data_IF_991903179504
#
_entry.id   IF_991903179504
#
_cell.length_a   1.000
_cell.length_b   1.000
_cell.length_c   1.000
_cell.angle_alpha   90.00
_cell.angle_beta   90.00
_cell.angle_gamma   90.00
#
_symmetry.space_group_name_H-M   'P 1'
#
loop_
_entity.id
_entity.type
_entity.pdbx_description
1 polymer ?
#
# COMPACT_ATOMS: atom_id res chain seq x y z
N UNK A 1 39.80 6.03 -1.88
CA UNK A 1 38.34 7.19 -1.72
C UNK A 1 37.29 6.59 -2.76
N UNK A 2 36.56 6.10 -2.13
CA UNK A 2 35.51 5.22 -3.02
C UNK A 2 34.01 6.42 -2.44
N UNK A 3 33.53 7.04 -4.13
CA UNK A 3 32.18 7.72 -3.84
C UNK A 3 31.31 7.09 -3.37
N UNK A 4 30.84 7.14 -2.12
CA UNK A 4 29.37 6.26 -1.75
C UNK A 4 28.26 7.33 -2.17
N UNK A 5 27.62 6.74 -3.27
CA UNK A 5 26.51 7.25 -3.77
C UNK A 5 25.04 7.62 -2.92
N UNK A 6 25.22 8.70 -2.44
CA UNK A 6 24.04 9.37 -1.99
C UNK A 6 22.92 8.87 -2.80
N UNK A 7 22.19 8.32 -1.87
CA UNK A 7 21.08 7.36 -2.60
C UNK A 7 20.09 8.87 -1.94
N UNK A 8 19.53 9.86 -2.60
CA UNK A 8 18.17 10.90 -1.98
C UNK A 8 17.43 9.75 -2.83
N UNK A 9 17.16 9.12 -1.03
CA UNK A 9 15.21 8.85 -0.70
C UNK A 9 14.51 10.04 -0.48
N UNK A 10 14.03 10.23 -1.44
CA UNK A 10 13.08 11.17 -1.50
C UNK A 10 11.72 10.31 -1.24
N UNK A 11 11.84 10.32 0.36
CA UNK A 11 10.15 9.72 0.67
C UNK A 11 8.76 9.80 0.36
N UNK A 12 8.86 11.21 -0.47
CA UNK A 12 7.59 11.88 -0.92
C UNK A 12 6.91 11.54 -2.37
N UNK A 13 7.78 10.80 -2.90
CA UNK A 13 7.88 10.84 -4.52
C UNK A 13 7.14 9.46 -4.86
N UNK A 14 7.02 8.22 -3.97
CA UNK A 14 6.18 7.19 -4.07
C UNK A 14 4.84 6.88 -3.78
N UNK A 15 3.83 7.48 -4.27
CA UNK A 15 2.89 6.82 -3.78
C UNK A 15 2.26 5.20 -4.42
N UNK A 16 2.96 4.67 -2.88
CA UNK A 16 1.83 3.20 -2.75
C UNK A 16 0.93 3.10 -3.89
N UNK A 17 1.47 1.93 -4.74
CA UNK A 17 0.42 1.88 -5.81
C UNK A 17 -0.07 2.61 -6.89
N UNK A 18 0.57 2.86 -8.11
CA UNK A 18 -0.26 3.44 -9.09
C UNK A 18 -1.82 2.84 -9.32
N UNK A 19 -1.87 1.14 -8.95
CA UNK A 19 -3.15 0.50 -9.19
C UNK A 19 -3.21 0.07 -7.73
N UNK A 20 -4.78 0.17 -7.27
CA UNK A 20 -5.18 -0.98 -6.05
C UNK A 20 -6.08 -1.90 -6.73
N UNK A 21 -4.91 -3.56 -6.58
CA UNK A 21 -5.88 -4.57 -6.49
C UNK A 21 -7.14 -4.55 -5.48
N UNK A 22 -8.32 -5.34 -6.20
CA UNK A 22 -9.48 -5.56 -5.60
C UNK A 22 -8.99 -6.95 -4.51
N UNK A 23 -9.82 -7.01 -3.11
CA UNK A 23 -9.45 -8.02 -2.23
C UNK A 23 -9.25 -9.53 -3.22
N UNK A 24 -8.58 -10.20 -2.83
CA UNK A 24 -8.54 -11.46 -3.30
C UNK A 24 -7.72 -11.12 -4.93
N UNK A 25 -7.74 -10.34 -5.45
CA UNK A 25 -6.59 -10.38 -6.52
C UNK A 25 -5.39 -10.92 -6.13
N UNK A 26 -4.43 -11.58 -7.34
CA UNK A 26 -3.34 -11.71 -7.80
C UNK A 26 -1.92 -11.02 -8.29
N UNK A 27 -0.97 -10.26 -6.86
CA UNK A 27 -0.31 -8.81 -7.95
C UNK A 27 0.92 -9.94 -8.80
N UNK A 28 0.84 -11.10 -9.13
CA UNK A 28 1.63 -11.39 -10.01
C UNK A 28 0.82 -11.27 -11.41
N UNK A 29 -0.62 -11.51 -11.11
CA UNK A 29 -2.09 -11.74 -12.17
C UNK A 29 -1.68 -10.15 -12.80
N UNK A 30 -2.07 -9.14 -11.64
CA UNK A 30 -2.15 -8.04 -11.90
C UNK A 30 -1.06 -7.13 -12.43
N UNK A 31 0.44 -7.48 -11.96
CA UNK A 31 1.35 -6.96 -12.91
C UNK A 31 1.77 -7.96 -14.42
N UNK A 32 1.30 -8.88 -14.40
CA UNK A 32 1.56 -9.48 -16.30
C UNK A 32 0.41 -8.64 -16.84
N UNK A 33 -0.81 -8.62 -16.52
CA UNK A 33 -1.77 -7.84 -17.06
C UNK A 33 -0.90 -6.48 -17.42
N UNK A 34 -0.57 -5.70 -16.23
CA UNK A 34 -0.81 -4.10 -16.56
C UNK A 34 0.82 -4.17 -17.81
N UNK A 35 1.49 -4.71 -17.32
CA UNK A 35 2.92 -5.46 -19.02
C UNK A 35 2.32 -5.83 -19.96
N UNK A 36 1.04 -6.82 -20.18
CA UNK A 36 0.31 -7.19 -21.47
C UNK A 36 -0.09 -5.98 -22.07
N UNK A 37 -0.84 -5.20 -21.63
CA UNK A 37 -1.56 -3.51 -21.97
C UNK A 37 -0.94 -2.97 -22.12
N UNK A 38 0.47 -2.42 -21.77
CA UNK A 38 1.77 -1.46 -22.42
C UNK A 38 2.10 -2.46 -23.64
N UNK A 39 2.15 -3.52 -23.93
CA UNK A 39 2.91 -4.53 -24.92
C UNK A 39 2.37 -4.50 -26.09
N UNK A 40 0.58 -4.37 -25.58
CA UNK A 40 -0.59 -4.17 -26.53
C UNK A 40 -0.34 -2.66 -27.23
N UNK A 41 -0.38 -1.43 -26.22
CA UNK A 41 -0.26 -0.47 -26.67
C UNK A 41 0.86 -0.01 -27.59
N UNK A 42 2.31 -0.44 -27.27
CA UNK A 42 3.15 -0.46 -27.90
C UNK A 42 2.98 -0.90 -30.06
N UNK A 43 2.44 -1.97 -29.82
CA UNK A 43 2.01 -2.75 -31.07
C UNK A 43 0.55 -1.87 -31.85
N UNK A 44 0.31 -1.09 -31.19
CA UNK A 44 -0.66 0.21 -32.04
C UNK A 44 -0.02 1.45 -32.57
N UNK A 45 1.11 1.56 -32.16
CA UNK A 45 2.04 2.82 -32.77
C UNK A 45 2.28 2.23 -34.23
N UNK A 46 1.83 1.56 -34.97
CA UNK A 46 2.16 1.10 -35.97
C UNK A 46 1.33 2.05 -37.55
N UNK A 47 1.48 1.17 -38.19
CA UNK A 47 1.11 1.75 -39.27
C UNK A 47 -0.15 1.98 -40.04
N UNK A 48 -1.17 2.93 -39.94
CA UNK A 48 -2.27 2.53 -40.11
C UNK A 48 -2.72 3.45 -41.60
N UNK A 49 -3.74 2.17 -42.27
CA UNK A 49 -4.06 3.02 -43.03
C UNK A 49 -5.26 4.36 -43.65
N UNK A 50 -5.87 4.54 -42.48
CA UNK A 50 -6.70 5.62 -42.31
C UNK A 50 -6.66 6.51 -40.43
N UNK A 51 -7.11 7.60 -40.28
CA UNK A 51 -6.89 8.08 -39.52
C UNK A 51 -8.15 7.67 -38.55
N UNK A 52 -9.05 6.72 -38.73
CA UNK A 52 -10.35 6.00 -38.79
C UNK A 52 -10.31 4.92 -38.03
N UNK A 53 -9.51 3.77 -38.55
CA UNK A 53 -8.75 2.60 -38.56
C UNK A 53 -7.89 2.98 -37.07
N UNK A 54 -6.80 3.74 -37.14
CA UNK A 54 -6.23 4.24 -35.44
C UNK A 54 -7.12 4.41 -34.89
N UNK A 55 -7.55 5.47 -34.78
CA UNK A 55 -9.32 5.76 -33.85
C UNK A 55 -9.56 4.17 -33.01
N UNK A 56 -10.41 3.78 -33.64
CA UNK A 56 -10.99 2.37 -33.89
C UNK A 56 -10.23 1.24 -32.99
N UNK A 57 -9.12 1.40 -33.57
CA UNK A 57 -8.35 0.52 -32.76
C UNK A 57 -8.12 0.39 -31.57
N UNK A 58 -7.39 2.26 -30.71
CA UNK A 58 -7.08 2.68 -30.11
C UNK A 58 -8.25 2.43 -28.98
N UNK A 59 -9.74 2.64 -29.52
CA UNK A 59 -10.69 2.89 -28.75
C UNK A 59 -10.95 1.39 -27.99
N UNK A 60 -10.77 0.34 -29.31
CA UNK A 60 -11.33 -1.42 -28.47
C UNK A 60 -9.96 -1.33 -27.89
N UNK A 61 -8.86 -1.85 -27.99
CA UNK A 61 -7.99 -1.67 -27.18
C UNK A 61 -7.98 -1.39 -25.49
N UNK A 62 -8.58 0.34 -25.69
CA UNK A 62 -8.35 0.22 -23.96
C UNK A 62 -9.65 0.08 -23.65
N UNK A 63 -11.02 -0.36 -24.46
CA UNK A 63 -12.04 -0.90 -23.37
C UNK A 63 -11.93 -2.35 -22.85
N UNK A 64 -11.23 -3.12 -24.08
CA UNK A 64 -10.61 -4.59 -23.75
C UNK A 64 -9.88 -4.22 -22.73
N UNK A 65 -8.79 -3.84 -22.68
CA UNK A 65 -7.33 -3.75 -21.32
C UNK A 65 -8.36 -2.99 -20.07
N UNK A 66 -9.38 -2.38 -19.67
CA UNK A 66 -10.13 -1.62 -19.00
C UNK A 66 -10.79 -2.78 -18.62
N UNK A 67 -11.73 -3.69 -19.29
CA UNK A 67 -12.49 -5.22 -18.93
C UNK A 67 -11.83 -6.09 -18.28
N UNK A 68 -10.54 -6.26 -18.87
CA UNK A 68 -9.53 -7.36 -18.28
C UNK A 68 -8.94 -6.73 -17.04
N UNK A 69 -8.51 -6.25 -17.10
CA UNK A 69 -7.90 -5.05 -15.99
C UNK A 69 -9.08 -5.19 -14.35
N UNK A 70 -9.91 -4.63 -15.16
CA UNK A 70 -11.34 -4.48 -14.24
C UNK A 70 -11.57 -5.64 -13.05
N UNK A 71 -11.20 -6.80 -13.46
CA UNK A 71 -11.37 -7.63 -12.57
C UNK A 71 -10.41 -8.00 -11.52
N UNK A 72 -9.75 -7.32 -12.19
CA UNK A 72 -7.93 -7.75 -10.77
C UNK A 72 -8.05 -5.98 -9.85
N UNK A 73 -8.46 -5.11 -10.74
CA UNK A 73 -8.09 -3.61 -9.92
C UNK A 73 -9.04 -2.83 -10.01
N UNK A 74 -9.26 -2.27 -8.98
CA UNK A 74 -10.66 -1.15 -8.53
C UNK A 74 -10.97 -0.38 -9.25
N UNK A 75 -12.22 -0.20 -9.83
CA UNK A 75 -12.71 0.92 -10.70
C UNK A 75 -12.15 1.78 -10.90
N UNK A 76 -12.10 2.47 -9.94
CA UNK A 76 -11.37 4.00 -9.81
C UNK A 76 -9.86 4.14 -10.79
N UNK A 77 -9.19 3.06 -10.09
CA UNK A 77 -8.23 2.84 -10.69
C UNK A 77 -7.55 2.70 -12.43
N UNK A 78 -9.22 2.07 -12.83
CA UNK A 78 -9.38 1.51 -14.46
C UNK A 78 -10.10 2.84 -14.59
N UNK A 79 -10.88 3.61 -14.38
CA UNK A 79 -11.06 4.81 -14.88
C UNK A 79 -9.82 5.69 -15.15
N UNK A 80 -9.09 6.39 -14.01
CA UNK A 80 -7.48 7.24 -14.25
C UNK A 80 -6.83 6.40 -15.56
N UNK A 81 -6.51 5.27 -15.59
CA UNK A 81 -5.75 4.51 -16.18
C UNK A 81 -6.30 4.29 -17.75
N UNK A 82 -7.30 4.49 -18.28
CA UNK A 82 -8.05 3.85 -19.43
C UNK A 82 -9.46 5.05 -20.02
N UNK A 83 -9.86 5.89 -19.00
CA UNK A 83 -10.78 6.55 -19.52
C UNK A 83 -11.07 8.05 -18.87
N UNK A 84 -9.55 8.85 -19.67
CA UNK A 84 -9.23 10.11 -19.53
C UNK A 84 -10.05 10.92 -20.23
N UNK A 85 -10.01 12.15 -20.07
CA UNK A 85 -10.55 13.46 -20.60
C UNK A 85 -10.29 13.22 -22.30
N UNK A 86 -9.00 12.83 -23.13
CA UNK A 86 -8.96 12.72 -24.14
C UNK A 86 -9.42 11.48 -25.04
N UNK A 87 -9.34 10.31 -23.97
CA UNK A 87 -10.15 9.35 -24.61
C UNK A 87 -11.73 9.74 -24.78
N UNK A 88 -12.35 10.50 -24.05
CA UNK A 88 -13.54 10.97 -23.99
C UNK A 88 -13.72 11.62 -25.28
N UNK A 89 -13.01 12.48 -25.12
CA UNK A 89 -12.96 13.80 -26.73
C UNK A 89 -12.72 12.92 -27.98
N UNK A 90 -11.78 12.01 -28.09
CA UNK A 90 -11.26 11.21 -29.14
C UNK A 90 -12.96 10.33 -29.39
N UNK A 91 -13.57 9.79 -28.04
CA UNK A 91 -14.93 8.67 -28.84
C UNK A 91 -15.84 9.96 -29.21
N UNK A 92 -16.02 11.29 -28.43
CA UNK A 92 -17.16 12.02 -29.10
C UNK A 92 -16.45 12.66 -30.18
N UNK A 93 -15.55 12.92 -30.78
CA UNK A 93 -15.03 13.03 -32.09
C UNK A 93 -14.76 12.44 -32.88
N UNK A 94 -14.61 11.32 -32.48
CA UNK A 94 -14.85 9.78 -33.56
C UNK A 94 -16.27 10.28 -34.07
N UNK A 95 -17.56 10.22 -34.20
CA UNK A 95 -18.84 10.86 -34.13
C UNK A 95 -18.77 11.69 -35.13
N UNK A 96 -18.13 12.56 -35.52
CA UNK A 96 -17.94 14.12 -36.00
C UNK A 96 -17.03 13.96 -36.80
N UNK A 97 -15.76 12.89 -36.97
CA UNK A 97 -15.06 12.92 -38.14
C UNK A 97 -15.36 12.42 -39.47
N UNK A 98 -16.37 12.89 -40.00
CA UNK A 98 -16.72 12.81 -41.42
C UNK A 98 -15.73 14.27 -42.02
N UNK A 99 -15.45 15.20 -41.56
CA UNK A 99 -15.18 15.94 -42.24
C UNK A 99 -14.01 17.55 -41.66
N UNK A 100 -13.94 17.31 -40.33
CA UNK A 100 -13.02 18.48 -39.84
C UNK A 100 -11.75 18.62 -39.62
N UNK A 101 -11.24 17.34 -38.43
CA UNK A 101 -9.88 17.49 -38.53
C UNK A 101 -8.63 16.56 -39.27
N UNK A 102 -7.99 17.62 -39.55
CA UNK A 102 -6.69 17.14 -40.75
C UNK A 102 -6.36 15.55 -40.25
N UNK A 103 -6.40 14.30 -40.48
CA UNK A 103 -5.61 13.51 -40.59
C UNK A 103 -4.29 13.41 -39.22
N UNK A 104 -3.20 14.27 -39.68
CA UNK A 104 -1.76 14.89 -39.03
C UNK A 104 -2.31 14.97 -37.56
N UNK A 105 -3.36 16.09 -37.84
CA UNK A 105 -3.62 16.42 -35.88
C UNK A 105 -4.55 15.65 -34.69
N UNK A 106 -5.41 15.01 -35.46
CA UNK A 106 -5.90 13.38 -35.12
C UNK A 106 -4.93 12.48 -34.80
N UNK A 107 -4.04 11.83 -35.67
CA UNK A 107 -2.84 11.24 -35.23
C UNK A 107 -1.88 11.25 -34.21
N UNK A 108 -1.48 12.66 -34.29
CA UNK A 108 -0.71 13.34 -33.33
C UNK A 108 -1.29 13.27 -32.15
N UNK A 109 -2.57 13.36 -31.72
CA UNK A 109 -2.93 13.25 -30.21
C UNK A 109 -3.42 11.83 -29.79
N UNK A 110 -4.07 10.86 -30.80
CA UNK A 110 -3.99 9.61 -30.83
C UNK A 110 -2.58 8.83 -30.34
N UNK A 111 -1.35 9.63 -30.92
CA UNK A 111 0.09 8.99 -30.50
C UNK A 111 0.28 9.49 -28.79
N UNK A 112 0.23 10.68 -28.79
CA UNK A 112 0.36 11.48 -27.78
C UNK A 112 -0.73 10.27 -26.34
N UNK A 113 -1.90 10.13 -26.60
CA UNK A 113 -2.70 9.59 -25.89
C UNK A 113 -1.99 8.09 -25.61
N UNK A 114 -1.73 7.83 -26.45
CA UNK A 114 -1.01 6.31 -26.68
C UNK A 114 0.48 6.43 -25.48
N UNK A 115 1.22 7.68 -26.00
CA UNK A 115 2.48 7.00 -25.12
C UNK A 115 2.41 7.52 -24.00
N UNK A 116 1.24 8.35 -23.17
CA UNK A 116 1.24 8.87 -22.02
C UNK A 116 0.43 7.13 -21.57
N UNK A 117 -0.01 6.84 -21.87
CA UNK A 117 -1.31 5.33 -21.12
C UNK A 117 -0.38 4.33 -21.47
N UNK A 118 1.10 4.48 -22.18
CA UNK A 118 1.96 3.33 -21.85
C UNK A 118 3.57 3.71 -20.78
N UNK A 119 3.22 5.07 -20.77
CA UNK A 119 4.05 5.75 -19.46
C UNK A 119 3.32 4.99 -18.10
N UNK A 120 2.15 5.68 -17.64
CA UNK A 120 1.12 5.18 -16.89
C UNK A 120 1.35 3.99 -16.41
N UNK A 121 0.95 3.07 -17.56
CA UNK A 121 1.12 1.59 -17.48
C UNK A 121 2.44 0.78 -16.99
N UNK A 122 3.56 1.16 -17.35
CA UNK A 122 4.48 1.07 -17.09
C UNK A 122 5.27 1.42 -15.35
N UNK A 123 4.42 2.81 -14.98
CA UNK A 123 4.84 3.30 -13.47
C UNK A 123 3.81 2.15 -12.90
N UNK A 124 2.52 2.03 -13.19
CA UNK A 124 1.62 0.87 -12.10
C UNK A 124 2.28 -0.77 -12.36
N UNK A 125 2.72 -0.77 -13.68
CA UNK A 125 3.08 -2.28 -13.31
C UNK A 125 5.00 -2.43 -12.63
N UNK A 126 5.87 -1.31 -12.33
CA UNK A 126 6.67 -0.87 -11.93
C UNK A 126 6.43 -0.96 -10.73
N UNK A 127 5.20 -0.03 -10.20
CA UNK A 127 4.66 0.13 -8.74
C UNK A 127 4.56 -1.22 -7.66
N UNK A 128 3.51 -2.32 -8.79
CA UNK A 128 3.36 -3.26 -8.34
C UNK A 128 3.97 -4.52 -8.10
N UNK A 129 5.23 -4.54 -9.22
CA UNK A 129 6.87 -5.02 -9.23
C UNK A 129 7.71 -4.99 -7.75
N UNK A 130 7.52 -3.68 -7.34
CA UNK A 130 8.41 -3.44 -6.30
C UNK A 130 7.72 -4.16 -5.26
N UNK A 131 6.01 -3.79 -5.10
CA UNK A 131 5.31 -4.84 -3.83
C UNK A 131 5.99 -5.91 -4.00
N UNK A 132 5.68 -6.60 -4.73
CA UNK A 132 6.04 -8.14 -5.04
C UNK A 132 7.08 -8.55 -4.73
N UNK A 133 8.29 -7.59 -4.61
CA UNK A 133 9.85 -8.05 -4.72
C UNK A 133 9.81 -7.81 -3.04
N UNK A 134 9.11 -6.94 -2.26
CA UNK A 134 8.95 -6.37 -1.08
C UNK A 134 8.45 -7.28 -0.31
N UNK A 135 7.45 -7.61 -0.15
CA UNK A 135 6.63 -8.20 0.42
C UNK A 135 5.96 -9.93 -0.50
N UNK A 136 7.40 -10.59 0.45
CA UNK A 136 7.77 -12.11 -0.06
C UNK A 136 6.64 -13.14 0.77
N UNK A 137 6.55 -14.70 0.24
CA UNK A 137 6.06 -15.46 0.61
C UNK A 137 6.88 -15.81 2.13
N UNK A 138 8.13 -16.05 2.06
CA UNK A 138 9.24 -16.24 3.47
C UNK A 138 9.76 -14.98 4.16
N UNK A 139 8.33 -14.28 4.55
CA UNK A 139 8.32 -13.02 5.35
C UNK A 139 7.04 -12.93 6.07
N UNK A 140 7.32 -13.18 7.27
CA UNK A 140 5.90 -13.01 7.96
C UNK A 140 6.08 -11.42 8.99
N UNK A 141 4.81 -11.07 8.87
CA UNK A 141 4.55 -9.50 9.01
C UNK A 141 3.80 -9.73 10.10
N UNK A 142 4.39 -8.88 11.50
CA UNK A 142 3.39 -8.76 13.13
C UNK A 142 3.20 -6.49 12.27
N UNK A 143 1.84 -6.23 12.35
CA UNK A 143 1.43 -5.03 12.53
C UNK A 143 1.20 -4.80 13.86
N UNK A 144 2.34 -3.90 14.27
CA UNK A 144 2.05 -3.41 15.96
C UNK A 144 1.37 -1.95 16.09
N UNK A 145 0.18 -1.86 16.80
CA UNK A 145 -0.48 -1.15 17.65
C UNK A 145 0.33 -0.67 18.67
N UNK A 146 -0.25 0.59 19.17
CA UNK A 146 0.15 1.59 20.17
C UNK A 146 0.53 0.58 21.39
N UNK A 147 -0.48 -0.19 21.94
CA UNK A 147 -0.95 -1.13 23.14
C UNK A 147 0.21 -1.40 22.87
N UNK A 148 1.07 -2.32 22.21
CA UNK A 148 2.52 -3.25 22.40
C UNK A 148 3.42 -2.32 22.66
N UNK A 149 3.46 -1.09 22.11
CA UNK A 149 4.65 -0.35 22.85
C UNK A 149 4.41 0.46 24.20
N UNK A 150 3.24 0.42 24.47
CA UNK A 150 3.00 0.99 26.00
C UNK A 150 3.12 -0.14 27.06
N UNK A 151 2.27 -1.18 26.56
CA UNK A 151 2.27 -2.50 27.36
C UNK A 151 3.24 -3.30 27.10
N UNK A 152 4.08 -3.73 26.37
CA UNK A 152 4.65 -5.22 26.07
C UNK A 152 5.86 -4.71 27.11
N UNK A 153 6.09 -5.99 27.73
CA UNK A 153 7.34 -6.21 29.24
C UNK A 153 8.30 -5.66 28.69
N UNK A 154 8.73 -5.80 27.17
CA UNK A 154 10.15 -5.88 26.46
C UNK A 154 9.77 -4.40 25.53
N UNK A 155 10.86 -3.80 25.62
CA UNK A 155 11.30 -2.90 24.76
C UNK A 155 10.85 -3.30 23.18
N UNK A 156 10.47 -2.63 22.02
CA UNK A 156 10.40 -3.51 20.48
C UNK A 156 11.89 -3.92 20.32
N UNK A 157 12.85 -3.39 20.88
CA UNK A 157 14.56 -3.52 20.95
C UNK A 157 14.89 -4.75 20.91
N UNK A 158 14.23 -5.05 22.18
CA UNK A 158 14.44 -6.48 23.05
C UNK A 158 13.31 -7.74 22.84
N UNK A 159 12.35 -7.38 22.34
CA UNK A 159 11.65 -8.39 22.53
C UNK A 159 11.47 -9.02 21.50
N UNK A 160 11.04 -10.71 21.98
CA UNK A 160 11.42 -11.51 20.78
C UNK A 160 10.19 -11.72 19.65
N UNK A 161 10.50 -11.06 18.94
CA UNK A 161 9.25 -11.03 17.67
C UNK A 161 9.53 -12.45 16.75
N UNK A 162 10.64 -13.29 17.02
CA UNK A 162 10.72 -14.17 16.38
C UNK A 162 9.29 -15.16 17.06
N UNK A 163 9.79 -15.55 18.09
CA UNK A 163 9.20 -16.26 19.03
C UNK A 163 7.30 -15.48 18.94
N UNK A 164 7.17 -14.13 18.87
CA UNK A 164 5.60 -13.83 18.54
C UNK A 164 5.38 -13.84 16.66
N UNK A 165 6.22 -14.07 15.61
CA UNK A 165 5.75 -14.84 14.42
C UNK A 165 5.54 -15.71 14.55
N UNK A 166 6.20 -16.58 15.15
CA UNK A 166 6.01 -18.21 14.88
C UNK A 166 5.83 -19.05 13.77
N UNK A 167 7.44 -18.00 12.75
CA UNK A 167 7.71 -18.49 11.34
C UNK A 167 9.04 -18.58 11.55
N UNK A 168 9.30 -20.17 10.24
CA UNK A 168 10.37 -20.52 10.05
C UNK A 168 11.24 -19.95 8.97
N UNK A 169 10.48 -18.36 8.83
CA UNK A 169 11.30 -17.78 7.59
C UNK A 169 11.80 -16.33 8.58
N UNK A 170 11.99 -15.28 7.29
CA UNK A 170 12.22 -13.88 8.11
C UNK A 170 11.00 -13.13 8.86
N UNK A 171 11.33 -12.49 9.71
CA UNK A 171 10.53 -11.33 10.27
C UNK A 171 10.45 -9.88 10.02
N UNK A 172 9.09 -9.39 9.65
CA UNK A 172 9.29 -8.47 9.48
C UNK A 172 8.71 -7.71 10.63
N UNK A 173 9.23 -6.39 11.22
CA UNK A 173 7.72 -5.45 12.00
C UNK A 173 6.76 -3.87 11.19
N UNK A 174 5.96 -4.37 11.20
CA UNK A 174 5.29 -3.09 10.24
C UNK A 174 4.09 -2.22 11.18
N UNK A 175 4.43 -1.05 11.32
CA UNK A 175 4.19 0.22 12.31
C UNK A 175 3.23 1.51 11.28
N UNK A 176 1.89 1.44 11.57
CA UNK A 176 0.98 2.23 11.04
C UNK A 176 1.17 3.74 11.25
N UNK A 177 1.57 4.47 10.23
CA UNK A 177 1.57 6.31 10.76
C UNK A 177 0.92 6.30 11.94
N UNK A 178 -0.66 6.06 11.89
CA UNK A 178 -1.46 6.38 12.77
C UNK A 178 -1.16 6.24 14.45
N UNK A 179 -0.39 5.15 14.27
CA UNK A 179 0.32 4.34 15.46
C UNK A 179 1.73 5.45 16.31
N UNK A 180 2.51 5.95 15.22
CA UNK A 180 3.30 6.87 15.33
C UNK A 180 2.95 8.14 15.96
N UNK A 181 0.96 8.72 15.73
CA UNK A 181 1.22 9.86 15.54
C UNK A 181 0.13 9.57 17.20
N UNK A 182 -0.33 8.71 17.18
CA UNK A 182 -0.57 8.46 18.93
C UNK A 182 0.54 8.32 19.89
N UNK A 183 1.63 7.68 19.74
CA UNK A 183 3.01 7.79 20.22
C UNK A 183 3.30 9.12 20.42
N UNK A 184 3.28 9.79 19.67
CA UNK A 184 3.56 11.35 19.78
C UNK A 184 2.30 11.66 20.85
N UNK A 185 1.25 12.01 20.63
CA UNK A 185 0.45 12.24 21.50
C UNK A 185 0.44 11.58 22.77
N UNK A 186 0.51 10.66 23.00
CA UNK A 186 0.67 10.51 24.41
C UNK A 186 2.35 10.93 25.26
N UNK A 187 2.94 11.08 24.28
CA UNK A 187 4.48 11.82 25.27
C UNK A 187 4.26 12.87 25.80
N UNK A 188 2.98 13.77 25.94
CA UNK A 188 2.90 15.14 25.76
C UNK A 188 1.35 14.88 26.99
N UNK A 189 0.86 13.64 26.46
CA UNK A 189 -0.84 13.47 27.14
C UNK A 189 -0.35 13.82 29.25
N UNK A 190 -1.07 13.93 29.64
CA UNK A 190 -1.31 13.57 31.34
C UNK A 190 -2.10 12.57 31.48
N UNK A 191 -1.14 11.53 31.17
CA UNK A 191 -1.52 9.90 31.12
C UNK A 191 0.09 9.30 32.42
N UNK A 192 -0.18 7.98 32.58
CA UNK A 192 0.70 7.48 33.63
C UNK A 192 2.70 8.05 32.99
N UNK A 193 3.31 8.12 34.21
CA UNK A 193 4.81 8.50 33.69
C UNK A 193 5.41 7.02 33.06
N UNK A 194 5.09 6.25 33.34
CA UNK A 194 5.46 5.26 32.47
C UNK A 194 5.05 4.88 30.60
N UNK A 195 3.88 4.87 30.59
CA UNK A 195 3.38 5.19 29.12
C UNK A 195 4.00 6.34 28.57
N UNK A 196 4.19 7.57 29.51
CA UNK A 196 4.65 8.70 28.61
C UNK A 196 6.30 8.10 28.00
N UNK A 197 6.74 7.76 28.89
CA UNK A 197 8.24 7.37 28.89
C UNK A 197 8.44 6.15 27.96
N UNK A 198 7.44 5.26 28.09
CA UNK A 198 7.50 3.87 26.99
C UNK A 198 6.96 4.76 25.18
N UNK A 199 5.87 5.35 25.29
CA UNK A 199 6.05 6.30 24.15
C UNK A 199 6.89 6.66 23.70
N UNK A 200 7.71 7.76 24.49
CA UNK A 200 8.99 8.59 23.60
C UNK A 200 10.34 7.45 23.71
N UNK A 201 10.23 6.60 24.14
CA UNK A 201 11.11 5.57 23.74
C UNK A 201 10.89 5.00 22.23
N UNK A 202 9.66 4.53 21.91
CA UNK A 202 9.02 3.83 21.08
C UNK A 202 9.46 4.86 19.87
N UNK A 203 9.22 5.82 19.91
CA UNK A 203 9.21 6.62 18.90
C UNK A 203 10.99 7.25 18.75
N UNK A 204 11.82 7.38 19.64
CA UNK A 204 13.47 7.65 19.57
C UNK A 204 13.87 5.88 18.74
N UNK A 205 12.99 4.85 18.95
CA UNK A 205 13.47 3.85 18.25
C UNK A 205 13.37 3.80 16.66
N UNK A 206 11.94 4.30 16.60
CA UNK A 206 11.22 3.80 14.77
C UNK A 206 11.93 4.95 14.42
N UNK A 207 12.24 6.75 15.27
CA UNK A 207 13.16 8.11 14.46
C UNK A 207 14.28 7.15 13.82
N UNK A 208 15.03 6.64 14.95
CA UNK A 208 16.89 5.79 14.85
C UNK A 208 16.28 5.12 13.47
N UNK A 209 15.47 4.21 13.01
CA UNK A 209 15.52 2.87 12.13
C UNK A 209 14.77 3.75 11.05
N UNK A 210 13.98 4.68 10.60
CA UNK A 210 13.86 4.84 9.48
C UNK A 210 15.24 6.18 8.98
N UNK A 211 15.88 6.50 9.58
CA UNK A 211 17.19 7.23 9.58
C UNK A 211 18.39 6.68 8.99
N UNK A 212 18.37 5.41 9.84
CA UNK A 212 19.58 4.31 9.92
C UNK A 212 19.00 2.78 9.08
N UNK A 213 20.15 2.10 9.21
CA UNK A 213 19.38 0.63 8.94
C UNK A 213 17.96 0.25 9.43
N UNK A 214 17.32 0.00 8.84
CA UNK A 214 15.41 -0.38 9.26
C UNK A 214 15.65 -1.78 9.75
N UNK A 215 16.41 -2.18 10.37
CA UNK A 215 17.10 -3.55 11.02
C UNK A 215 17.03 -3.43 12.31
N UNK A 216 16.11 -4.13 12.99
CA UNK A 216 16.83 -4.83 14.89
C UNK A 216 17.33 -6.23 14.42
N UNK A 217 18.51 -6.62 15.07
CA UNK A 217 18.52 -7.47 14.82
C UNK A 217 18.34 -8.34 12.99
N UNK A 218 18.03 -9.01 13.22
CA UNK A 218 17.47 -9.65 11.93
C UNK A 218 16.06 -9.56 11.37
N UNK A 219 15.07 -8.97 12.29
CA UNK A 219 14.00 -8.08 12.24
C UNK A 219 14.62 -6.92 11.16
N UNK A 220 13.50 -6.96 9.99
CA UNK A 220 13.48 -5.67 9.31
C UNK A 220 11.92 -4.77 10.23
N UNK A 221 12.37 -3.33 10.10
CA UNK A 221 11.03 -2.80 10.76
C UNK A 221 10.96 -1.36 9.84
N UNK A 222 9.74 -1.43 9.61
CA UNK A 222 8.89 -0.61 8.73
C UNK A 222 7.59 0.34 9.05
N UNK A 223 7.56 1.23 9.29
CA UNK A 223 6.88 2.35 9.28
C UNK A 223 5.52 2.43 7.83
N UNK A 224 4.62 2.18 8.15
CA UNK A 224 3.73 2.43 6.86
C UNK A 224 3.26 3.84 6.75
N UNK A 225 3.47 4.74 5.93
CA UNK A 225 2.84 5.90 5.51
C UNK A 225 1.33 5.41 5.35
N UNK A 226 0.88 6.71 5.18
CA UNK A 226 -1.02 7.05 4.38
C UNK A 226 -0.33 6.72 3.09
N UNK A 227 -1.10 6.33 2.54
CA UNK A 227 -1.24 6.72 0.84
C UNK A 227 -1.13 8.17 0.42
N UNK A 228 -1.06 8.53 -0.91
CA UNK A 228 -1.56 10.06 -1.28
C UNK A 228 -2.75 10.10 -1.48
N UNK A 229 -3.57 11.01 -0.50
CA UNK A 229 -5.21 11.20 -0.90
C UNK A 229 -6.06 10.33 0.27
N UNK A 230 -5.29 9.12 0.93
CA UNK A 230 -5.67 8.68 1.88
C UNK A 230 -6.26 9.76 3.33
N UNK A 231 -7.57 9.44 3.25
CA UNK A 231 -8.40 9.65 4.45
C UNK A 231 -8.55 8.89 5.75
N UNK A 232 -7.86 9.22 6.44
CA UNK A 232 -8.27 8.28 7.72
C UNK A 232 -9.56 8.00 8.02
N UNK A 233 -9.98 6.88 8.65
CA UNK A 233 -11.10 6.62 9.46
C UNK A 233 -11.27 7.58 10.68
N UNK A 234 -12.45 7.97 10.98
CA UNK A 234 -12.22 8.87 12.38
C UNK A 234 -11.85 7.83 14.01
N UNK A 235 -12.11 6.88 13.74
CA UNK A 235 -11.55 6.11 14.70
C UNK A 235 -10.43 5.30 14.76
N UNK A 236 -9.20 5.38 15.53
CA UNK A 236 -7.75 5.02 15.07
C UNK A 236 -7.71 3.42 15.18
N UNK A 237 -8.69 2.79 15.99
CA UNK A 237 -8.43 1.58 16.09
C UNK A 237 -8.68 1.46 14.49
N UNK A 238 -10.03 1.28 14.08
CA UNK A 238 -10.66 1.26 12.52
C UNK A 238 -9.59 1.39 11.70
N UNK A 239 -8.96 2.76 11.90
CA UNK A 239 -7.81 2.71 10.51
C UNK A 239 -6.66 2.03 10.91
N UNK A 240 -6.21 1.14 11.91
CA UNK A 240 -5.39 0.46 12.20
C UNK A 240 -5.63 -1.28 11.80
N UNK A 241 -6.28 -1.33 11.83
CA UNK A 241 -7.33 -2.41 11.49
C UNK A 241 -7.34 -2.47 9.89
N UNK A 242 -7.88 -1.29 9.06
CA UNK A 242 -7.59 -0.94 7.74
C UNK A 242 -6.63 -1.00 6.91
N UNK A 243 -5.18 -0.54 8.24
CA UNK A 243 -4.27 -0.81 7.32
C UNK A 243 -3.35 -1.79 7.56
N UNK A 244 -3.62 -2.35 8.31
CA UNK A 244 -3.47 -4.12 8.49
C UNK A 244 -4.00 -4.94 7.39
N UNK A 245 -5.34 -4.82 6.80
CA UNK A 245 -6.06 -5.67 6.29
C UNK A 245 -5.09 -5.22 4.88
N UNK A 246 -5.30 -3.72 4.37
CA UNK A 246 -4.52 -3.49 3.01
C UNK A 246 -3.10 -4.34 3.12
N UNK A 247 -2.19 -4.33 4.48
CA UNK A 247 -1.36 -4.80 4.01
C UNK A 247 -0.81 -6.50 3.74
N UNK A 248 -2.31 -7.07 4.60
CA UNK A 248 -2.80 -8.62 3.70
C UNK A 248 -2.98 -8.75 2.38
N UNK A 249 -3.80 -7.88 1.73
CA UNK A 249 -3.87 -7.78 0.53
C UNK A 249 -3.03 -7.82 -0.28
N UNK A 250 -1.55 -7.23 0.13
CA UNK A 250 -0.20 -7.12 -0.74
C UNK A 250 0.63 -7.56 -0.28
N UNK A 251 1.01 -8.44 0.57
CA UNK A 251 1.89 -9.44 1.17
C UNK A 251 1.61 -11.00 0.87
N UNK A 252 2.57 -11.21 0.42
CA UNK A 252 2.70 -13.04 -0.12
C UNK A 252 2.82 -13.84 1.34
N UNK A 253 3.18 -13.35 2.30
CA UNK A 253 3.78 -13.86 3.25
C UNK A 253 2.09 -13.37 4.84
N UNK A 254 2.65 -14.27 5.67
CA UNK A 254 1.50 -13.99 6.76
C UNK A 254 1.34 -12.74 7.42
N UNK A 255 0.40 -11.90 7.77
CA UNK A 255 0.35 -10.29 8.42
C UNK A 255 -1.02 -10.83 9.25
N UNK A 256 -0.06 -10.21 10.64
CA UNK A 256 -0.62 -10.69 12.01
C UNK A 256 -0.49 -9.30 12.59
N UNK A 257 -1.72 -8.90 13.00
CA UNK A 257 -1.76 -7.45 13.85
C UNK A 257 -1.96 -8.08 15.62
N UNK A 258 -1.04 -7.34 15.77
CA UNK A 258 -0.14 -8.15 17.69
C UNK A 258 -0.71 -6.57 18.40
N UNK A 259 -1.70 -7.40 19.44
CA UNK A 259 -2.18 -6.24 20.29
C UNK A 259 -2.39 -6.72 21.73
N UNK A 260 -2.37 -6.00 22.60
CA UNK A 260 -2.76 -6.45 24.03
C UNK A 260 -4.66 -5.94 24.14
N UNK A 261 -4.75 -4.78 22.93
CA UNK A 261 -6.48 -4.18 23.65
C UNK A 261 -7.05 -4.94 22.98
N UNK A 262 -8.60 -5.50 23.98
CA UNK A 262 -9.76 -6.56 23.47
C UNK A 262 -10.67 -5.39 22.68
N UNK A 263 -11.23 -4.75 22.41
CA UNK A 263 -11.94 -3.97 21.47
C UNK A 263 -10.87 -3.85 20.05
N UNK A 264 -9.56 -3.66 20.04
CA UNK A 264 -8.89 -3.80 18.85
C UNK A 264 -9.01 -5.29 18.08
N UNK A 265 -8.72 -6.51 19.24
CA UNK A 265 -8.52 -8.04 18.93
C UNK A 265 -9.80 -8.32 18.19
N UNK A 266 -11.31 -7.86 18.85
CA UNK A 266 -12.50 -8.29 18.52
C UNK A 266 -12.74 -7.50 16.88
N UNK A 267 -11.81 -6.31 16.49
CA UNK A 267 -12.50 -5.64 15.24
C UNK A 267 -11.76 -6.09 14.41
N UNK A 268 -9.98 -6.73 14.01
CA UNK A 268 -9.50 -7.53 13.45
C UNK A 268 -9.98 -8.34 13.38
N UNK A 269 -10.93 -9.20 14.35
CA UNK A 269 -11.65 -10.93 13.63
C UNK A 269 -12.55 -10.34 13.01
N UNK A 270 -13.89 -9.19 13.42
CA UNK A 270 -14.61 -8.82 12.56
C UNK A 270 -14.03 -8.43 10.97
N UNK A 271 -13.24 -7.96 10.53
CA UNK A 271 -12.73 -7.48 9.40
C UNK A 271 -11.50 -8.52 8.82
N UNK A 272 -11.36 -9.60 9.38
CA UNK A 272 -10.90 -11.27 9.17
C UNK A 272 -9.58 -10.62 9.30
N UNK A 273 -9.21 -9.66 10.26
CA UNK A 273 -7.33 -9.64 10.12
C UNK A 273 -7.11 -10.64 11.14
N UNK A 274 -6.03 -11.20 10.66
CA UNK A 274 -5.95 -12.20 11.74
C UNK A 274 -4.48 -11.31 12.44
N UNK A 275 -4.78 -11.93 13.67
CA UNK A 275 -4.83 -11.19 14.79
C UNK A 275 -4.09 -12.01 16.34
N UNK A 276 -3.03 -11.45 17.09
CA UNK A 276 -2.67 -12.34 18.29
C UNK A 276 -2.59 -11.09 19.17
N UNK A 277 -3.85 -11.39 20.33
CA UNK A 277 -3.97 -11.01 21.19
C UNK A 277 -2.81 -11.51 22.80
N UNK A 278 -1.94 -10.34 22.82
CA UNK A 278 -1.25 -10.81 24.06
C UNK A 278 -1.93 -10.73 25.74
N UNK A 279 -1.60 -11.26 26.40
CA UNK A 279 -2.18 -10.78 27.90
C UNK A 279 -1.31 -10.59 29.02
N UNK A 280 -1.45 -9.52 29.61
CA UNK A 280 -0.58 -9.25 30.96
C UNK A 280 -1.44 -10.37 31.70
N UNK A 281 -0.34 -11.10 33.16
CA UNK A 281 -1.27 -11.48 34.03
C UNK A 281 -1.97 -10.54 34.81
N UNK A 282 -3.03 -10.88 34.89
CA UNK A 282 -4.14 -9.93 35.75
C UNK A 282 -3.72 -10.27 37.43
N UNK A 283 -3.84 -8.73 37.72
CA UNK A 283 -3.66 -8.73 39.58
C UNK A 283 -4.29 -9.56 40.16
N UNK A 284 -4.01 -9.26 41.32
CA UNK A 284 -5.45 -10.17 41.83
C UNK A 284 -7.03 -9.54 41.79
N UNK A 285 -8.04 -10.14 41.66
CA UNK A 285 -9.16 -9.31 41.45
C UNK A 285 -9.21 -8.13 42.78
N UNK A 286 -9.78 -7.45 42.76
CA UNK A 286 -9.81 -5.90 43.65
C UNK A 286 -10.91 -6.72 44.64
N UNK A 287 -10.46 -6.33 45.98
CA UNK A 287 -12.02 -6.88 46.86
C UNK A 287 -12.86 -5.97 46.95
N UNK A 288 -13.68 -6.42 46.68
CA UNK A 288 -15.17 -5.46 46.70
C UNK A 288 -15.06 -4.87 48.17
N UNK A 289 -15.60 -3.14 48.07
CA UNK A 289 -15.52 -2.43 48.79
C UNK A 289 -16.53 -3.20 49.86
N UNK A 290 -15.99 -3.74 50.91
CA UNK A 290 -17.24 -3.62 52.12
C UNK A 290 -18.66 -2.74 52.01
N UNK A 291 -19.48 -2.21 52.18
CA UNK A 291 -21.05 -1.38 52.32
C UNK A 291 -20.34 -1.03 54.46
#
# INVERSE_FOLDING_TARGET
MGNAARREFRFWDDPWMYVTPIPGAELHTVYRLLKSARIEAENLAGNFSSAEEYLLKYLTWTTEQARVLGSQVRAKDIDALFFTPVYWALLGGGGHMSGMLAPKVSNGLIDQEIRQRMADLERAASSVREIIRRWTEDVSTLVLDTSFFIEHEEKLEDADLFGLADFEGKVRVAVPMTVVDELDRLKEARVSPHARWRARYGLSVLDRLLNGPSMLGAVEVEVLPDPPGHVRLPDEDDEIVDRALALRTVAAGPVTLVTYDTGMALRAKVADVPCMKLHKKLGREPERPKD
#
